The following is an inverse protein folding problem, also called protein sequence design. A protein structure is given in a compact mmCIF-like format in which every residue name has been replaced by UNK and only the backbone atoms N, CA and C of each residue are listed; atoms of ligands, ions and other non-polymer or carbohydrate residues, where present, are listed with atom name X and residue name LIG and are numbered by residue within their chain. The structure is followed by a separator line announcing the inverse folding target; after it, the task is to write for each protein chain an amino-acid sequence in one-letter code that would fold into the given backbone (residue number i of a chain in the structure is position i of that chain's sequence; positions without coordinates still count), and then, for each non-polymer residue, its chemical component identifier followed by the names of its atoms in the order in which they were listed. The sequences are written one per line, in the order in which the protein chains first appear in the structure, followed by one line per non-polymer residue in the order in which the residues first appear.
data_IF_640584982265
#
_entry.id   IF_640584982265
#
_cell.length_a   1.000
_cell.length_b   1.000
_cell.length_c   1.000
_cell.angle_alpha   90.00
_cell.angle_beta   90.00
_cell.angle_gamma   90.00
#
_symmetry.space_group_name_H-M   'P 1'
#
loop_
_entity.id
_entity.type
_entity.pdbx_description
1 polymer ?
#
# COMPACT_ATOMS: atom_id res chain seq x y z
N UNK A 1 -26.83 -56.20 -4.70
CA UNK A 1 -27.26 -54.87 -4.62
C UNK A 1 -26.62 -53.85 -5.16
N UNK A 2 -26.51 -53.47 -6.22
CA UNK A 2 -25.65 -52.73 -6.84
C UNK A 2 -26.54 -51.15 -6.79
N UNK A 3 -25.63 -50.08 -6.39
CA UNK A 3 -26.20 -49.14 -6.19
C UNK A 3 -25.58 -48.08 -7.60
N UNK A 4 -26.37 -47.79 -8.69
CA UNK A 4 -26.14 -47.13 -9.49
C UNK A 4 -25.99 -45.59 -9.27
N UNK A 5 -24.75 -44.52 -9.13
CA UNK A 5 -24.79 -43.49 -8.86
C UNK A 5 -25.11 -42.65 -9.92
N UNK A 6 -25.79 -41.85 -10.65
CA UNK A 6 -25.79 -40.71 -11.47
C UNK A 6 -25.24 -39.10 -10.81
N UNK A 7 -24.63 -38.96 -11.58
CA UNK A 7 -23.92 -37.62 -11.14
C UNK A 7 -25.24 -36.43 -11.78
N UNK A 8 -25.81 -35.80 -10.51
CA UNK A 8 -26.38 -34.80 -11.11
C UNK A 8 -25.96 -33.43 -11.58
N UNK A 9 -25.63 -33.07 -12.94
CA UNK A 9 -25.33 -32.09 -13.39
C UNK A 9 -26.05 -30.62 -13.28
N UNK A 10 -25.78 -30.45 -12.16
CA UNK A 10 -26.27 -28.78 -12.21
C UNK A 10 -26.81 -27.86 -13.47
N UNK A 11 -27.49 -27.30 -13.41
CA UNK A 11 -27.95 -26.56 -14.38
C UNK A 11 -27.20 -25.42 -14.26
N UNK A 12 -26.79 -25.00 -14.68
CA UNK A 12 -26.40 -22.93 -14.98
C UNK A 12 -26.82 -22.61 -15.63
N UNK A 13 -27.72 -21.15 -14.98
CA UNK A 13 -28.00 -19.97 -15.82
C UNK A 13 -27.03 -19.34 -16.43
N UNK A 14 -26.95 -19.19 -17.69
CA UNK A 14 -25.91 -17.86 -17.85
C UNK A 14 -26.49 -16.82 -18.68
N UNK A 15 -26.31 -15.66 -18.09
CA UNK A 15 -27.10 -14.41 -18.54
C UNK A 15 -26.37 -14.26 -19.90
N UNK A 16 -27.36 -13.87 -20.92
CA UNK A 16 -27.34 -13.51 -22.44
C UNK A 16 -26.44 -12.02 -22.45
N UNK A 17 -25.07 -11.93 -22.76
CA UNK A 17 -24.69 -11.18 -23.00
C UNK A 17 -25.17 -10.45 -24.30
N UNK A 18 -25.81 -9.53 -23.95
CA UNK A 18 -26.58 -8.24 -25.74
C UNK A 18 -25.76 -8.01 -26.73
N UNK A 19 -26.45 -8.26 -27.96
CA UNK A 19 -26.43 -7.99 -29.53
C UNK A 19 -25.09 -6.84 -29.35
N UNK A 20 -24.14 -6.91 -30.14
CA UNK A 20 -23.44 -5.64 -30.58
C UNK A 20 -23.68 -4.99 -31.99
N UNK A 21 -24.02 -4.17 -31.85
CA UNK A 21 -25.00 -3.50 -32.98
C UNK A 21 -23.70 -3.41 -34.01
N UNK A 22 -23.86 -3.85 -35.48
CA UNK A 22 -23.02 -3.26 -36.60
C UNK A 22 -22.87 -2.22 -37.07
N UNK A 23 -21.63 -2.11 -37.50
CA UNK A 23 -21.43 -0.74 -38.40
C UNK A 23 -20.61 -1.45 -39.83
N UNK A 24 -20.55 -0.63 -40.97
CA UNK A 24 -21.09 -0.93 -42.15
C UNK A 24 -19.69 -1.71 -43.36
N UNK A 25 -19.78 -1.91 -43.62
CA UNK A 25 -19.04 -3.01 -44.97
C UNK A 25 -18.97 -1.30 -45.67
N UNK A 26 -17.43 -1.33 -46.63
CA UNK A 26 -16.90 -1.33 -47.88
C UNK A 26 -16.09 -2.41 -48.40
N UNK A 27 -17.00 -3.69 -49.42
CA UNK A 27 -16.74 -3.22 -50.60
C UNK A 27 -15.64 -3.25 -51.54
N UNK A 28 -15.54 -4.27 -52.27
CA UNK A 28 -14.37 -4.69 -53.62
C UNK A 28 -13.36 -4.76 -53.58
N UNK A 29 -12.59 -5.46 -54.12
CA UNK A 29 -11.85 -6.16 -55.08
C UNK A 29 -11.43 -7.24 -55.56
N UNK A 30 -11.59 -8.17 -56.42
CA UNK A 30 -11.00 -9.40 -56.83
C UNK A 30 -9.87 -9.78 -57.36
N UNK A 31 -9.04 -10.25 -58.58
CA UNK A 31 -9.30 -11.75 -58.18
C UNK A 31 -7.79 -12.72 -58.35
N UNK A 32 -8.50 -13.67 -58.05
CA UNK A 32 -7.33 -15.07 -58.39
C UNK A 32 -6.27 -15.19 -59.09
N UNK A 33 -5.13 -16.27 -59.00
CA UNK A 33 -5.07 -17.13 -59.92
C UNK A 33 -4.08 -18.21 -58.71
N UNK A 34 -4.35 -19.59 -58.96
CA UNK A 34 -3.79 -20.91 -58.95
C UNK A 34 -2.39 -20.88 -59.37
N UNK A 35 -1.45 -22.06 -59.24
CA UNK A 35 -1.20 -22.95 -59.99
C UNK A 35 0.32 -23.29 -59.73
N UNK A 36 0.75 -24.63 -59.16
CA UNK A 36 1.67 -25.99 -59.28
C UNK A 36 3.04 -25.58 -59.23
N UNK A 37 3.88 -26.24 -58.41
CA UNK A 37 4.35 -27.47 -58.14
C UNK A 37 5.40 -27.91 -57.46
N UNK A 38 5.06 -28.82 -56.85
CA UNK A 38 6.37 -30.51 -56.82
C UNK A 38 6.94 -30.00 -55.29
N UNK A 39 7.24 -31.25 -54.78
CA UNK A 39 8.49 -31.80 -53.72
C UNK A 39 9.65 -31.40 -53.46
N UNK A 40 10.33 -31.53 -52.43
CA UNK A 40 10.24 -32.80 -51.46
C UNK A 40 11.17 -33.27 -50.63
N UNK A 41 11.14 -33.98 -49.69
CA UNK A 41 12.17 -34.15 -49.14
C UNK A 41 11.74 -33.94 -47.68
N UNK A 42 11.53 -34.69 -46.51
CA UNK A 42 12.28 -35.60 -45.92
C UNK A 42 13.06 -34.87 -44.42
N UNK A 43 12.46 -34.92 -43.51
CA UNK A 43 13.07 -35.25 -42.58
C UNK A 43 12.52 -35.47 -41.15
N UNK A 44 12.21 -36.50 -40.36
CA UNK A 44 11.46 -37.03 -39.41
C UNK A 44 11.85 -35.78 -38.41
N UNK A 45 10.94 -35.29 -37.67
CA UNK A 45 10.96 -34.79 -36.23
C UNK A 45 9.25 -34.83 -35.53
N UNK A 46 10.10 -35.99 -34.15
CA UNK A 46 8.67 -35.95 -33.39
C UNK A 46 7.83 -34.91 -32.85
N UNK A 47 6.39 -35.18 -33.06
CA UNK A 47 5.89 -33.95 -32.19
C UNK A 47 6.35 -33.83 -30.64
N UNK A 48 7.11 -32.55 -30.49
CA UNK A 48 7.30 -32.25 -28.95
C UNK A 48 5.46 -31.74 -28.79
N UNK A 49 4.84 -32.95 -27.63
CA UNK A 49 4.00 -32.06 -26.96
C UNK A 49 4.52 -31.35 -26.14
N UNK A 50 4.40 -29.95 -26.84
CA UNK A 50 4.23 -28.76 -25.77
C UNK A 50 3.11 -28.86 -24.69
N UNK A 51 3.69 -29.62 -23.56
CA UNK A 51 2.46 -29.55 -22.36
C UNK A 51 2.38 -27.67 -21.84
N UNK A 52 1.03 -27.41 -22.27
CA UNK A 52 0.75 -25.65 -22.11
C UNK A 52 0.09 -26.20 -20.82
N UNK A 53 0.25 -25.58 -19.31
CA UNK A 53 -0.02 -25.63 -18.39
C UNK A 53 -1.73 -25.28 -18.67
N UNK A 54 -2.59 -26.40 -18.65
CA UNK A 54 -4.48 -25.49 -18.78
C UNK A 54 -4.69 -25.04 -17.41
N UNK A 55 -5.46 -24.19 -17.95
CA UNK A 55 -6.12 -23.06 -17.02
C UNK A 55 -6.38 -23.36 -15.33
N UNK A 56 -5.99 -22.53 -14.56
CA UNK A 56 -6.85 -22.26 -13.17
C UNK A 56 -5.73 -22.47 -12.13
N UNK A 57 -4.86 -22.04 -12.23
CA UNK A 57 -3.92 -21.71 -10.75
C UNK A 57 -3.85 -20.22 -10.92
N UNK A 58 -5.12 -19.86 -10.21
CA UNK A 58 -4.48 -17.94 -10.21
C UNK A 58 -3.46 -17.81 -8.87
N UNK A 59 -2.72 -18.22 -8.85
CA UNK A 59 -1.68 -17.25 -7.77
C UNK A 59 -2.28 -16.17 -8.34
N UNK A 60 -2.88 -15.52 -7.20
CA UNK A 60 -3.32 -14.57 -6.43
C UNK A 60 -2.08 -13.95 -6.42
N UNK A 61 -1.22 -12.55 -7.53
CA UNK A 61 -0.19 -12.28 -7.13
C UNK A 61 -0.34 -11.56 -5.84
N UNK A 62 0.77 -11.53 -4.80
CA UNK A 62 0.75 -11.10 -3.67
C UNK A 62 0.18 -9.73 -3.74
N UNK A 63 -0.47 -9.44 -3.70
CA UNK A 63 -0.56 -7.73 -4.11
C UNK A 63 0.94 -6.92 -2.90
N UNK A 64 1.59 -6.31 -4.30
CA UNK A 64 2.75 -5.29 -3.43
C UNK A 64 2.79 -4.86 -2.37
N UNK A 65 2.78 -5.45 -1.15
CA UNK A 65 3.20 -4.96 -0.07
C UNK A 65 3.29 -3.27 -0.19
N UNK A 66 2.94 -2.34 -0.29
CA UNK A 66 3.06 -0.72 -0.66
C UNK A 66 4.33 -0.61 0.81
N UNK A 67 5.23 -0.62 -0.49
CA UNK A 67 6.72 0.19 0.10
C UNK A 67 6.57 1.30 0.22
N UNK A 68 6.88 1.75 1.12
CA UNK A 68 6.77 3.62 1.04
C UNK A 68 7.86 3.98 -0.04
N UNK A 69 7.41 4.76 -0.82
CA UNK A 69 8.17 4.86 -1.77
C UNK A 69 8.76 6.48 -1.66
N UNK A 70 8.72 7.47 -0.68
CA UNK A 70 9.36 8.52 -0.63
C UNK A 70 9.19 8.87 1.31
N UNK A 71 10.27 9.50 1.59
CA UNK A 71 10.13 9.44 2.74
C UNK A 71 11.07 10.67 2.95
N UNK A 72 10.90 11.30 4.51
CA UNK A 72 11.60 12.39 4.38
C UNK A 72 11.27 12.43 6.02
N UNK A 73 12.78 13.20 6.71
CA UNK A 73 13.11 13.44 8.17
C UNK A 73 13.25 14.33 8.45
N UNK A 74 12.48 14.53 9.94
CA UNK A 74 12.95 16.32 10.15
C UNK A 74 13.25 16.10 11.42
N UNK A 75 13.72 16.96 12.04
CA UNK A 75 14.66 17.28 13.09
C UNK A 75 13.86 18.72 13.95
N UNK A 76 13.64 18.88 14.94
CA UNK A 76 12.77 19.98 15.48
C UNK A 76 14.24 20.84 16.23
N UNK A 77 14.38 22.34 16.03
CA UNK A 77 15.65 22.49 16.59
C UNK A 77 15.40 22.97 17.68
N UNK A 78 16.21 22.73 18.60
CA UNK A 78 16.92 23.00 20.21
C UNK A 78 16.98 21.83 20.75
N UNK A 79 16.07 21.01 20.15
CA UNK A 79 15.92 19.59 20.75
C UNK A 79 16.75 18.24 20.97
N UNK A 80 17.13 17.15 21.26
CA UNK A 80 18.31 16.53 21.65
C UNK A 80 17.42 15.30 21.05
N UNK A 81 18.57 14.24 20.36
CA UNK A 81 17.99 13.64 19.33
C UNK A 81 17.20 12.37 20.06
N UNK A 82 16.27 11.64 19.23
CA UNK A 82 15.66 10.69 20.22
C UNK A 82 16.01 9.45 21.32
N UNK A 83 17.51 9.19 20.88
CA UNK A 83 18.40 8.22 21.60
C UNK A 83 18.94 8.98 22.62
N UNK A 84 18.77 10.36 23.12
CA UNK A 84 19.61 10.97 24.12
C UNK A 84 18.67 11.87 25.04
N UNK A 85 17.06 11.89 24.88
CA UNK A 85 16.24 12.75 25.40
C UNK A 85 15.30 12.28 26.23
N UNK A 86 14.80 13.19 27.35
CA UNK A 86 14.48 12.28 28.84
C UNK A 86 12.79 12.06 28.21
N UNK A 87 12.08 10.78 29.10
CA UNK A 87 10.51 10.52 28.62
C UNK A 87 9.26 12.03 28.28
N UNK A 88 10.24 13.44 29.52
CA UNK A 88 9.49 14.30 29.14
C UNK A 88 9.37 14.81 27.81
N UNK A 89 10.47 15.25 27.48
CA UNK A 89 10.55 15.99 26.57
C UNK A 89 10.33 15.03 25.22
N UNK A 90 10.49 13.75 25.17
CA UNK A 90 9.58 12.85 23.94
C UNK A 90 8.06 13.16 24.15
N UNK A 91 7.15 13.65 25.24
CA UNK A 91 6.07 13.48 25.53
C UNK A 91 5.65 15.38 24.78
N UNK A 92 6.52 15.79 25.71
CA UNK A 92 6.29 17.00 24.87
C UNK A 92 6.28 17.36 23.53
N UNK A 93 7.64 17.01 22.74
CA UNK A 93 7.33 16.58 21.33
C UNK A 93 6.08 15.65 20.70
N UNK A 94 5.48 14.74 21.09
CA UNK A 94 4.34 14.31 20.62
C UNK A 94 3.24 14.56 20.70
N UNK A 95 3.38 15.83 21.92
CA UNK A 95 1.92 16.37 22.04
C UNK A 95 2.05 17.46 21.43
N UNK A 96 2.90 18.31 20.49
CA UNK A 96 3.74 19.54 19.61
C UNK A 96 2.85 19.19 18.37
N UNK A 97 3.49 18.26 18.55
CA UNK A 97 3.68 16.76 16.78
C UNK A 97 2.07 16.60 16.78
N UNK A 98 1.61 15.92 17.84
CA UNK A 98 0.04 15.38 17.68
C UNK A 98 -0.59 16.89 17.60
N UNK A 99 -0.83 17.31 17.91
CA UNK A 99 -1.92 18.66 18.24
C UNK A 99 -1.62 19.14 16.56
N UNK A 100 -0.52 19.46 15.95
CA UNK A 100 -0.15 19.96 14.35
C UNK A 100 -0.71 18.75 13.64
N UNK A 101 -0.07 17.87 13.73
CA UNK A 101 -0.95 16.98 12.17
C UNK A 101 -2.48 16.57 12.42
N UNK A 102 -3.25 16.72 13.88
CA UNK A 102 -4.70 16.86 13.88
C UNK A 102 -5.09 18.32 13.40
N UNK A 103 -5.05 19.10 13.49
CA UNK A 103 -5.18 20.35 13.31
C UNK A 103 -5.01 20.56 11.58
N UNK A 104 -4.12 19.40 10.57
CA UNK A 104 -3.97 19.87 9.48
C UNK A 104 -5.75 19.14 9.13
N UNK A 105 -6.54 20.00 8.25
CA UNK A 105 -7.71 19.66 7.43
C UNK A 105 -7.51 19.11 6.25
N UNK A 106 -8.34 18.16 5.65
CA UNK A 106 -8.36 18.08 4.27
C UNK A 106 -7.94 16.75 3.61
N UNK A 107 -7.29 16.81 2.74
CA UNK A 107 -6.61 15.42 2.31
C UNK A 107 -5.55 15.22 3.21
N UNK A 108 -5.21 15.53 4.02
CA UNK A 108 -4.19 14.95 5.15
C UNK A 108 -4.91 14.91 6.53
N UNK A 109 -5.63 14.81 6.55
CA UNK A 109 -6.75 14.79 7.59
C UNK A 109 -6.43 12.73 8.25
N UNK A 110 -6.22 12.65 9.41
CA UNK A 110 -5.77 11.22 9.70
C UNK A 110 -5.93 11.33 11.34
N UNK A 111 -5.79 9.77 11.82
CA UNK A 111 -5.85 9.49 12.82
C UNK A 111 -4.15 9.40 13.66
N UNK A 112 -3.90 9.53 14.63
CA UNK A 112 -2.69 9.06 15.58
C UNK A 112 -2.82 7.92 15.97
N UNK A 113 -2.20 6.90 16.09
CA UNK A 113 -2.14 5.49 16.58
C UNK A 113 -0.89 5.53 17.88
N UNK A 114 -0.43 5.71 19.23
CA UNK A 114 0.43 5.54 20.07
C UNK A 114 1.31 4.27 19.65
N UNK A 115 2.09 3.63 20.40
CA UNK A 115 3.14 2.49 20.29
C UNK A 115 2.18 2.05 21.54
N UNK A 116 1.58 0.51 21.30
CA UNK A 116 1.43 -0.66 22.38
C UNK A 116 2.25 -0.45 23.73
N UNK A 117 1.30 0.02 24.72
CA UNK A 117 1.83 0.20 26.23
C UNK A 117 2.23 1.90 26.03
N UNK A 118 2.03 2.70 25.37
CA UNK A 118 2.20 4.00 25.68
C UNK A 118 1.12 5.06 26.57
N UNK A 119 1.21 5.44 27.57
CA UNK A 119 0.43 6.27 28.32
C UNK A 119 0.33 7.46 28.31
N UNK A 120 1.60 7.80 27.19
CA UNK A 120 1.51 9.35 26.98
C UNK A 120 0.61 10.08 25.79
N UNK A 121 -0.39 9.48 25.15
CA UNK A 121 -1.66 10.38 24.62
C UNK A 121 -3.02 10.39 25.58
N UNK A 122 -3.82 10.78 25.61
CA UNK A 122 -4.88 10.90 26.28
C UNK A 122 -5.78 10.77 25.58
N UNK A 123 -6.47 10.52 24.19
CA UNK A 123 -7.27 10.10 23.30
C UNK A 123 -7.47 8.76 23.42
N UNK A 124 -6.24 8.00 23.63
CA UNK A 124 -6.38 6.69 23.65
C UNK A 124 -5.71 5.84 24.48
N UNK A 125 -5.80 5.66 25.62
CA UNK A 125 -4.72 5.03 27.13
C UNK A 125 -4.96 4.28 26.63
N UNK A 126 -3.38 3.10 26.97
CA UNK A 126 -2.62 1.74 26.23
C UNK A 126 -2.43 1.72 24.69
N UNK A 127 -2.64 2.98 24.29
CA UNK A 127 -1.91 2.34 22.60
C UNK A 127 -2.65 1.49 21.54
N UNK A 128 -2.13 1.47 20.46
CA UNK A 128 -2.84 0.93 19.62
C UNK A 128 -3.25 -0.62 19.78
N UNK A 129 -4.42 -1.29 19.17
CA UNK A 129 -5.09 -2.47 19.24
C UNK A 129 -3.56 -3.65 18.78
N UNK A 130 -4.43 -4.40 19.20
CA UNK A 130 -3.40 -5.77 18.20
C UNK A 130 -3.78 -5.46 16.59
N UNK A 131 -4.93 -5.75 16.32
CA UNK A 131 -5.00 -5.83 14.93
C UNK A 131 -4.63 -4.29 14.31
N UNK A 132 -4.33 -3.10 14.74
CA UNK A 132 -3.71 -2.29 14.17
C UNK A 132 -2.53 -2.54 13.61
N UNK A 133 -1.81 -2.78 14.83
CA UNK A 133 -0.04 -3.40 15.18
C UNK A 133 -0.01 -4.58 13.37
N UNK A 134 -0.77 -4.88 13.46
CA UNK A 134 -0.69 -6.14 12.64
C UNK A 134 -0.81 -5.39 10.98
N UNK A 135 -1.64 -4.46 11.01
CA UNK A 135 -2.15 -3.95 9.69
C UNK A 135 -0.60 -3.23 9.43
N UNK A 136 0.20 -2.27 10.47
CA UNK A 136 1.22 -1.45 10.82
C UNK A 136 2.18 -2.36 10.18
N UNK A 137 2.30 -3.13 10.47
CA UNK A 137 3.38 -4.89 10.41
C UNK A 137 3.68 -4.94 8.98
N UNK A 138 2.24 -5.14 8.48
CA UNK A 138 2.29 -5.41 6.92
C UNK A 138 2.36 -4.49 5.82
N UNK A 139 2.31 -3.21 6.42
CA UNK A 139 2.73 -2.05 5.96
C UNK A 139 4.11 -1.52 6.16
N UNK A 140 4.45 -2.18 6.70
CA UNK A 140 6.20 -1.86 7.32
C UNK A 140 6.11 -0.15 7.86
N UNK A 141 5.18 0.33 8.44
CA UNK A 141 4.91 1.27 8.92
C UNK A 141 5.48 1.27 10.63
N UNK A 142 5.45 0.04 11.07
CA UNK A 142 5.26 -0.30 12.03
C UNK A 142 7.21 -0.04 12.73
N UNK A 143 7.51 0.74 13.19
CA UNK A 143 8.87 0.80 14.48
C UNK A 143 8.51 0.10 15.60
N UNK A 144 9.66 -0.37 16.11
CA UNK A 144 9.57 -1.26 18.09
C UNK A 144 10.37 -0.19 18.20
N UNK A 145 10.37 0.41 19.55
CA UNK A 145 11.17 0.69 20.43
C UNK A 145 12.49 0.41 20.61
N UNK A 146 14.11 0.77 20.82
CA UNK A 146 14.72 0.14 20.96
C UNK A 146 14.91 -0.62 22.38
N UNK A 147 15.86 -1.40 21.96
CA UNK A 147 16.13 -2.51 23.58
C UNK A 147 16.08 -1.51 24.55
N UNK A 148 15.63 -1.69 25.71
CA UNK A 148 15.83 -0.88 26.83
C UNK A 148 15.29 1.18 26.66
N UNK A 149 14.58 1.27 26.15
CA UNK A 149 14.05 2.23 25.60
C UNK A 149 12.37 2.62 25.78
N UNK A 150 11.37 3.31 26.79
CA UNK A 150 10.38 3.65 26.78
C UNK A 150 9.14 3.43 25.06
N UNK A 151 8.11 3.27 25.06
CA UNK A 151 7.16 3.25 24.27
C UNK A 151 6.94 4.55 24.10
N UNK A 152 7.02 5.40 25.62
CA UNK A 152 5.97 6.74 25.97
C UNK A 152 6.67 8.05 24.57
N UNK A 153 5.78 8.37 24.13
CA UNK A 153 6.17 9.45 23.37
C UNK A 153 6.26 9.00 21.94
N UNK A 154 5.88 8.13 21.43
CA UNK A 154 6.04 7.42 20.08
C UNK A 154 4.93 7.06 19.53
N UNK A 155 5.12 7.28 18.17
CA UNK A 155 3.34 6.58 17.77
C UNK A 155 3.88 7.01 16.08
N UNK A 156 2.47 6.73 15.64
CA UNK A 156 2.37 6.72 13.98
C UNK A 156 1.16 6.93 13.46
N UNK A 157 1.31 8.07 12.87
CA UNK A 157 -0.06 9.15 12.50
C UNK A 157 -0.29 8.21 10.73
N UNK A 158 -1.30 7.99 10.77
CA UNK A 158 -2.16 7.57 9.31
C UNK A 158 -2.93 8.47 9.00
N UNK A 159 -2.94 9.36 7.44
CA UNK A 159 -4.21 9.71 7.13
C UNK A 159 -5.48 8.28 6.39
N UNK A 160 -6.61 9.14 6.40
CA UNK A 160 -7.81 8.45 6.65
C UNK A 160 -7.38 7.52 4.81
N UNK A 161 -6.58 8.67 4.40
CA UNK A 161 -6.45 7.76 2.71
C UNK A 161 -5.47 6.57 3.06
N UNK A 162 -4.42 6.66 3.93
CA UNK A 162 -3.74 5.89 3.89
C UNK A 162 -2.62 5.79 3.05
N UNK A 163 -2.54 6.61 2.33
CA UNK A 163 -1.51 7.66 1.26
C UNK A 163 -0.62 8.17 2.05
N UNK A 164 -0.16 8.82 3.19
CA UNK A 164 0.52 9.41 4.18
C UNK A 164 0.57 8.58 5.55
N UNK A 165 2.07 8.70 5.85
CA UNK A 165 1.66 8.30 7.35
C UNK A 165 2.99 9.32 7.51
N UNK A 166 2.69 9.23 9.48
CA UNK A 166 3.76 9.83 10.12
C UNK A 166 4.40 9.52 10.86
N UNK A 167 5.85 8.87 11.26
CA UNK A 167 6.73 7.76 12.16
C UNK A 167 6.90 9.16 13.54
N UNK A 168 6.06 9.53 14.79
CA UNK A 168 6.78 10.28 15.45
C UNK A 168 7.88 9.71 16.92
N UNK A 169 8.77 10.65 16.89
CA UNK A 169 9.59 9.69 17.66
C UNK A 169 11.11 8.79 17.52
N UNK A 170 10.90 8.45 16.23
CA UNK A 170 11.74 7.38 16.07
C UNK A 170 13.11 7.60 16.47
N UNK A 171 14.08 6.57 16.39
CA UNK A 171 15.35 6.16 16.63
C UNK A 171 16.33 7.96 16.36
N UNK A 172 16.22 7.98 14.89
CA UNK A 172 17.43 8.88 14.28
C UNK A 172 16.34 10.11 14.25
N UNK A 173 15.42 10.66 14.24
CA UNK A 173 14.45 12.04 13.99
C UNK A 173 12.77 12.17 14.76
N UNK A 174 13.08 13.45 14.86
CA UNK A 174 11.84 13.76 15.61
C UNK A 174 10.28 12.84 14.76
N UNK A 175 10.11 13.73 13.35
CA UNK A 175 9.37 13.06 12.84
C UNK A 175 9.80 12.87 11.55
N UNK A 176 9.04 11.39 10.65
CA UNK A 176 9.45 10.59 9.53
C UNK A 176 8.14 10.84 8.81
N UNK A 177 8.14 11.66 7.81
CA UNK A 177 7.33 11.11 7.23
C UNK A 177 7.48 10.42 5.84
N UNK A 178 6.32 9.73 5.53
CA UNK A 178 6.53 8.66 4.59
C UNK A 178 5.08 9.06 3.96
N UNK A 179 5.10 8.55 2.55
CA UNK A 179 4.12 8.78 1.62
C UNK A 179 4.33 7.35 0.64
N UNK A 180 2.98 7.12 0.55
CA UNK A 180 3.11 5.13 -0.34
C UNK A 180 2.68 5.45 -2.01
N UNK A 181 2.82 6.88 -2.48
CA UNK A 181 2.55 7.01 -3.87
C UNK A 181 3.96 7.14 -4.49
N UNK A 182 4.16 6.63 -5.99
CA UNK A 182 4.87 6.75 -7.12
C UNK A 182 5.24 8.24 -7.26
N UNK A 183 6.27 8.98 -7.86
CA UNK A 183 6.76 9.85 -9.05
C UNK A 183 6.55 11.61 -8.55
N UNK A 184 6.23 12.36 -9.36
CA UNK A 184 6.78 13.81 -8.76
C UNK A 184 5.19 14.43 -7.98
N UNK A 185 4.04 13.85 -7.92
CA UNK A 185 3.09 13.87 -6.97
C UNK A 185 3.33 13.72 -5.60
N UNK A 186 4.14 12.59 -5.49
CA UNK A 186 4.64 12.55 -3.95
C UNK A 186 5.58 13.40 -3.21
N UNK A 187 6.23 13.40 -3.91
CA UNK A 187 7.56 14.69 -3.94
C UNK A 187 6.28 16.13 -3.36
N UNK A 188 5.61 16.16 -3.90
CA UNK A 188 4.94 17.31 -4.11
C UNK A 188 4.10 16.91 -2.49
N UNK A 189 3.45 16.55 -2.71
CA UNK A 189 2.74 15.62 -1.21
C UNK A 189 3.11 16.20 -0.10
N UNK A 190 4.59 15.78 -0.28
CA UNK A 190 5.38 15.27 0.82
C UNK A 190 6.24 16.90 1.83
N UNK A 191 6.39 17.56 0.55
CA UNK A 191 6.30 19.19 0.60
C UNK A 191 5.70 19.91 1.38
N UNK A 192 4.42 19.79 0.82
CA UNK A 192 3.43 20.19 1.38
C UNK A 192 3.03 20.17 2.55
N UNK A 193 3.30 18.80 3.02
CA UNK A 193 2.41 18.05 4.69
C UNK A 193 4.31 18.83 5.48
N UNK A 194 5.19 18.13 4.99
CA UNK A 194 6.58 19.54 5.70
C UNK A 194 6.26 21.14 6.28
N UNK A 195 6.05 21.74 4.79
CA UNK A 195 5.31 22.31 4.84
C UNK A 195 4.29 23.09 5.84
N UNK A 196 3.20 22.49 5.92
CA UNK A 196 2.07 22.43 6.62
C UNK A 196 2.48 21.98 8.00
N UNK A 197 3.40 21.50 8.67
CA UNK A 197 3.97 20.80 9.98
C UNK A 197 4.50 21.95 10.51
N UNK A 198 5.58 22.71 9.22
CA UNK A 198 6.34 23.93 10.06
C UNK A 198 5.73 25.36 10.29
N UNK A 199 4.65 25.23 9.57
CA UNK A 199 3.61 26.44 10.02
C UNK A 199 3.24 26.27 11.44
N UNK A 200 2.48 25.36 11.25
CA UNK A 200 1.85 24.72 12.86
C UNK A 200 2.85 24.59 14.14
N UNK A 201 3.90 24.82 13.65
CA UNK A 201 5.06 24.52 14.78
C UNK A 201 5.27 26.00 14.84
N UNK A 202 5.40 26.92 14.00
CA UNK A 202 5.32 28.36 14.22
C UNK A 202 4.56 29.17 15.06
N UNK A 203 3.16 28.25 15.01
CA UNK A 203 2.41 28.90 15.55
C UNK A 203 2.21 28.64 16.81
N UNK A 204 2.98 27.62 17.48
CA UNK A 204 2.88 26.85 18.84
C UNK A 204 3.91 27.58 19.35
N UNK A 205 4.84 28.35 19.03
CA UNK A 205 5.84 28.68 19.92
C UNK A 205 6.49 30.47 19.66
#
# INVERSE_FOLDING_TARGET
VSYHLQPSVGTWMMAKPQAIKALPTPAAAAPAQDFRKKASDGASAKPVFAMTPSVGTWVSRPQPLLRPQTASMTCLKGLRRPAAMAVQERTEVERVLTQALLEMGGKLEGDYFPLQGSTSFFLRPGGMTQAEKLTMQSSRLLFEAPPGSDANGRGIFCSASKTVAVQVNTQDAHARFIVFKEGEQAQRELRLLEGAVKQALQQQG
#
